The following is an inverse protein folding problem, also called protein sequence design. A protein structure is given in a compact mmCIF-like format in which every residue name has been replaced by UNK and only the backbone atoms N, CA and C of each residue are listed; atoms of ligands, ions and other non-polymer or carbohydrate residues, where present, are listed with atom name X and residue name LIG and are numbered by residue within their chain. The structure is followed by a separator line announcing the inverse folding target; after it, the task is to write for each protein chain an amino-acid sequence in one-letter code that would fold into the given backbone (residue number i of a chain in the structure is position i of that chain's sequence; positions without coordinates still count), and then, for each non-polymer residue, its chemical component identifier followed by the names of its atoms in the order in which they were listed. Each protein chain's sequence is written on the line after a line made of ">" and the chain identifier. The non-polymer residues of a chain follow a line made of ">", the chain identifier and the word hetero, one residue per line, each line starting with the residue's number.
data_IF_003865896993
#
_entry.id   IF_003865896993
#
_cell.length_a   1.000
_cell.length_b   1.000
_cell.length_c   1.000
_cell.angle_alpha   90.00
_cell.angle_beta   90.00
_cell.angle_gamma   90.00
#
_symmetry.space_group_name_H-M   'P 1'
#
loop_
_entity.id
_entity.type
_entity.pdbx_description
1 polymer ?
#
# COMPACT_ATOMS: atom_id res chain seq x y z
N UNK A 1 38.10 -0.19 -22.40
CA UNK A 1 37.75 0.97 -21.29
C UNK A 1 36.41 1.30 -21.62
N UNK A 2 35.52 0.39 -20.60
CA UNK A 2 33.91 0.67 -20.84
C UNK A 2 33.48 2.01 -19.98
N UNK A 3 33.01 3.02 -20.33
CA UNK A 3 32.84 4.28 -19.95
C UNK A 3 31.24 3.81 -18.27
N UNK A 4 32.10 3.88 -17.41
CA UNK A 4 30.70 4.01 -16.31
C UNK A 4 30.03 4.71 -16.67
N UNK A 5 28.93 4.67 -17.30
CA UNK A 5 27.80 5.49 -17.18
C UNK A 5 27.49 6.29 -16.35
N UNK A 6 27.09 7.48 -15.47
CA UNK A 6 26.94 7.96 -14.27
C UNK A 6 25.77 7.51 -14.34
N UNK A 7 25.56 7.18 -13.20
CA UNK A 7 24.08 6.34 -12.33
C UNK A 7 23.26 7.86 -12.03
N UNK A 8 22.52 7.94 -12.62
CA UNK A 8 22.04 9.03 -12.94
C UNK A 8 20.72 8.84 -11.20
N UNK A 9 21.03 9.66 -10.36
CA UNK A 9 20.27 9.79 -9.00
C UNK A 9 18.51 9.54 -9.36
N UNK A 10 17.44 8.95 -9.02
CA UNK A 10 16.39 8.90 -8.97
C UNK A 10 15.78 9.65 -8.14
N UNK A 11 15.60 11.02 -8.30
CA UNK A 11 15.12 12.22 -7.55
C UNK A 11 13.70 11.95 -7.35
N UNK A 12 12.69 10.78 -8.00
CA UNK A 12 11.36 10.46 -7.88
C UNK A 12 11.08 9.79 -6.72
N UNK A 13 12.19 9.23 -6.68
CA UNK A 13 12.27 8.38 -4.94
C UNK A 13 11.88 8.90 -3.58
N UNK A 14 12.65 10.19 -3.67
CA UNK A 14 11.97 10.94 -2.94
C UNK A 14 10.71 11.96 -2.48
N UNK A 15 9.82 12.23 -4.00
CA UNK A 15 8.86 12.78 -3.92
C UNK A 15 8.08 11.10 -3.85
N UNK A 16 8.14 10.23 -3.99
CA UNK A 16 7.27 8.45 -3.73
C UNK A 16 7.30 8.58 -2.16
N UNK A 17 8.51 9.38 -1.23
CA UNK A 17 8.50 8.63 0.05
C UNK A 17 7.50 10.19 0.41
N UNK A 18 7.67 11.46 -0.07
CA UNK A 18 7.27 12.52 0.61
C UNK A 18 5.42 12.09 0.70
N UNK A 19 5.45 11.57 -0.46
CA UNK A 19 3.84 11.41 -0.34
C UNK A 19 3.22 10.35 0.45
N UNK A 20 3.72 9.30 0.36
CA UNK A 20 3.29 8.25 1.69
C UNK A 20 3.90 8.88 2.90
N UNK A 21 4.16 9.88 3.41
CA UNK A 21 4.31 10.76 4.28
C UNK A 21 3.47 11.31 5.16
N UNK A 22 2.94 12.14 3.38
CA UNK A 22 1.45 13.41 3.82
C UNK A 22 0.46 12.15 4.19
N UNK A 23 0.16 10.78 3.44
CA UNK A 23 -0.31 10.13 3.93
C UNK A 23 -0.44 9.55 5.03
N UNK A 24 0.54 9.06 5.96
CA UNK A 24 0.79 9.04 7.22
C UNK A 24 0.20 9.98 7.97
N UNK A 25 0.84 11.41 7.88
CA UNK A 25 0.06 12.83 8.31
C UNK A 25 -1.23 12.53 8.39
N UNK A 26 -2.25 12.72 7.39
CA UNK A 26 -3.59 12.56 7.06
C UNK A 26 -3.91 11.39 7.70
N UNK A 27 -2.85 10.32 7.68
CA UNK A 27 -4.05 9.37 8.67
C UNK A 27 -4.21 9.23 10.25
N UNK A 28 -3.02 10.08 10.23
CA UNK A 28 -2.54 10.25 12.23
C UNK A 28 -3.93 11.28 12.60
N UNK A 29 -3.96 12.10 11.64
CA UNK A 29 -4.90 13.31 11.81
C UNK A 29 -6.44 12.47 11.68
N UNK A 30 -7.14 11.63 10.73
CA UNK A 30 -8.25 10.89 11.26
C UNK A 30 -8.20 9.90 11.93
N UNK A 31 -7.32 9.54 12.42
CA UNK A 31 -7.22 8.28 14.11
C UNK A 31 -7.51 9.88 14.93
N UNK A 32 -6.99 10.68 15.00
CA UNK A 32 -6.93 11.66 16.51
C UNK A 32 -8.54 12.12 16.34
N UNK A 33 -9.21 12.08 15.10
CA UNK A 33 -10.67 12.78 15.05
C UNK A 33 -11.53 11.41 15.13
N UNK A 34 -11.07 10.52 14.76
CA UNK A 34 -12.65 9.38 15.00
C UNK A 34 -11.73 7.90 15.93
N UNK A 35 -10.77 7.69 16.46
CA UNK A 35 -10.34 6.97 17.10
C UNK A 35 -10.08 5.67 16.41
N UNK A 36 -10.62 5.87 14.67
CA UNK A 36 -10.30 4.25 14.14
C UNK A 36 -9.28 4.18 14.41
N UNK A 37 -8.60 2.21 14.56
CA UNK A 37 -7.55 1.69 15.20
C UNK A 37 -7.18 1.92 13.13
N UNK A 38 -7.74 1.35 11.93
CA UNK A 38 -7.46 1.44 11.03
C UNK A 38 -6.29 2.53 10.59
N UNK A 39 -6.97 3.66 10.76
CA UNK A 39 -6.26 5.18 10.56
C UNK A 39 -4.65 5.17 11.14
N UNK A 40 -4.68 4.63 12.25
CA UNK A 40 -3.87 4.26 13.20
C UNK A 40 -2.62 3.18 12.28
N UNK A 41 -2.89 2.24 12.06
CA UNK A 41 -1.65 1.14 11.64
C UNK A 41 -1.85 1.57 10.10
N UNK A 42 -2.37 2.39 9.46
CA UNK A 42 -2.18 2.97 8.43
C UNK A 42 -1.18 3.25 8.31
N UNK A 43 -1.27 4.53 9.30
CA UNK A 43 -0.13 5.46 9.57
C UNK A 43 1.45 5.18 9.64
N UNK A 44 1.14 4.02 10.46
CA UNK A 44 2.44 3.78 10.72
C UNK A 44 3.10 2.45 9.28
N UNK A 45 1.92 1.75 8.51
CA UNK A 45 2.52 1.31 7.35
C UNK A 45 3.35 2.25 6.21
N UNK A 46 2.44 3.76 5.90
CA UNK A 46 2.70 4.62 5.43
C UNK A 46 4.37 5.06 5.68
N UNK A 47 4.37 5.29 6.70
CA UNK A 47 5.90 5.44 7.33
C UNK A 47 7.09 4.69 7.24
N UNK A 48 7.24 3.41 7.57
CA UNK A 48 7.66 2.07 6.71
C UNK A 48 7.95 2.46 5.18
N UNK A 49 6.35 2.58 4.61
CA UNK A 49 6.66 2.81 2.74
C UNK A 49 7.64 4.29 2.33
N UNK A 50 7.18 4.98 2.80
CA UNK A 50 7.93 5.99 3.15
C UNK A 50 9.60 5.90 2.87
N UNK A 51 10.25 5.58 4.33
CA UNK A 51 11.61 4.92 4.41
C UNK A 51 11.84 4.01 3.31
N UNK A 52 11.63 2.99 2.88
CA UNK A 52 11.70 2.00 2.47
C UNK A 52 11.76 3.15 0.83
N UNK A 53 10.64 3.39 0.55
CA UNK A 53 11.04 4.26 -0.90
C UNK A 53 11.85 5.32 -0.74
N UNK A 54 12.80 6.25 -0.04
CA UNK A 54 13.57 7.59 0.30
C UNK A 54 14.77 6.21 -0.32
N UNK A 55 15.19 5.11 0.20
CA UNK A 55 16.19 4.37 -0.03
C UNK A 55 16.21 3.34 -1.14
N UNK A 56 14.80 3.19 -2.03
CA UNK A 56 14.42 2.60 -2.94
C UNK A 56 15.99 2.45 -4.13
N UNK A 57 16.31 0.78 -5.16
CA UNK A 57 16.86 0.91 -5.65
C UNK A 57 16.30 1.61 -7.09
N UNK A 58 17.28 1.74 -8.22
CA UNK A 58 16.81 2.25 -9.20
C UNK A 58 16.19 1.54 -10.03
N UNK A 59 15.30 1.91 -10.89
CA UNK A 59 14.44 0.74 -11.45
C UNK A 59 15.04 0.27 -13.04
N UNK A 60 15.40 -0.78 -13.03
CA UNK A 60 15.75 -1.17 -14.41
C UNK A 60 14.87 -1.14 -15.43
N UNK A 61 13.41 -1.53 -15.26
CA UNK A 61 12.29 -1.20 -15.74
C UNK A 61 11.13 -0.50 -15.24
N UNK A 62 10.74 0.29 -16.05
CA UNK A 62 9.58 1.20 -15.47
C UNK A 62 8.46 1.04 -16.33
N UNK A 63 7.41 0.89 -15.35
CA UNK A 63 5.54 0.75 -16.00
C UNK A 63 5.64 1.84 -16.65
N UNK A 64 4.61 2.04 -17.76
CA UNK A 64 4.35 3.51 -18.67
C UNK A 64 3.88 4.65 -17.48
N UNK A 65 3.75 6.04 -17.81
CA UNK A 65 3.21 7.03 -17.08
C UNK A 65 1.58 6.72 -16.69
N UNK A 66 1.06 5.57 -17.26
CA UNK A 66 -0.55 6.00 -16.93
C UNK A 66 -0.55 5.05 -15.73
N UNK A 67 0.22 3.86 -15.85
CA UNK A 67 0.21 2.84 -14.36
C UNK A 67 1.13 4.30 -13.22
N UNK A 68 1.58 4.66 -13.22
CA UNK A 68 2.01 5.61 -12.25
C UNK A 68 1.06 6.49 -11.56
N UNK A 69 0.41 7.01 -12.85
CA UNK A 69 -0.94 7.85 -12.42
C UNK A 69 -2.05 6.94 -11.74
N UNK A 70 -2.14 5.88 -11.74
CA UNK A 70 -3.01 5.11 -11.20
C UNK A 70 -2.81 4.66 -9.91
N UNK A 71 -1.39 4.25 -10.05
CA UNK A 71 -0.73 3.37 -8.29
C UNK A 71 -0.81 4.82 -7.25
N UNK A 72 -0.79 5.89 -7.52
CA UNK A 72 -0.56 7.16 -6.57
C UNK A 72 -2.06 7.04 -5.52
N UNK A 73 -2.67 7.63 -6.83
CA UNK A 73 -4.50 7.64 -6.06
C UNK A 73 -4.50 6.50 -5.40
N UNK A 74 -4.53 5.35 -6.08
CA UNK A 74 -4.98 3.63 -5.38
C UNK A 74 -3.96 3.39 -4.41
N UNK A 75 -2.74 4.50 -3.72
CA UNK A 75 -2.47 3.78 -2.27
C UNK A 75 -3.48 5.10 -1.34
N UNK A 76 -3.62 6.28 -1.63
CA UNK A 76 -4.48 6.89 -1.05
C UNK A 76 -5.91 6.78 -1.03
N UNK A 77 -6.24 5.85 -1.67
CA UNK A 77 -7.94 5.20 -1.87
C UNK A 77 -8.19 4.89 0.17
N UNK A 78 -7.21 4.56 0.39
CA UNK A 78 -8.10 3.91 1.93
C UNK A 78 -8.08 5.12 3.19
N UNK A 79 -7.69 6.26 2.45
CA UNK A 79 -8.01 7.78 3.50
C UNK A 79 -9.66 8.30 2.92
N UNK A 80 -10.26 7.66 2.06
CA UNK A 80 -11.44 8.31 1.96
C UNK A 80 -12.45 7.08 2.58
N UNK A 81 -11.68 6.56 3.08
CA UNK A 81 -13.45 5.86 4.04
C UNK A 81 -14.08 6.61 4.79
N UNK A 82 -15.28 5.99 5.30
CA UNK A 82 -16.25 6.25 5.72
C UNK A 82 -16.03 6.01 7.22
N UNK A 83 -15.87 6.85 8.17
CA UNK A 83 -16.56 6.36 10.14
C UNK A 83 -17.33 5.75 9.80
N UNK A 84 -17.82 4.70 11.29
CA UNK A 84 -19.09 4.58 11.65
C UNK A 84 -19.92 6.26 11.46
N UNK A 85 -21.45 5.91 11.07
CA UNK A 85 -22.42 7.03 11.67
C UNK A 85 -22.50 6.80 13.17
N UNK A 86 -22.44 8.14 13.81
CA UNK A 86 -22.92 8.28 15.18
C UNK A 86 -24.03 7.35 15.68
N UNK A 87 -23.91 6.67 17.41
CA UNK A 87 -25.09 5.96 17.79
C UNK A 87 -25.31 4.42 16.88
N UNK A 88 -24.39 3.85 15.62
CA UNK A 88 -24.88 2.75 14.73
C UNK A 88 -23.84 1.42 14.74
N UNK A 89 -22.24 1.90 16.47
CA UNK A 89 -21.98 0.79 16.51
C UNK A 89 -22.35 -0.79 17.09
N UNK A 90 -22.64 -1.95 16.55
CA UNK A 90 -22.90 -3.14 17.14
C UNK A 90 -20.95 -3.43 17.59
N UNK A 91 -20.95 -3.76 18.57
CA UNK A 91 -19.42 -3.84 19.69
C UNK A 91 -18.77 -5.05 18.67
N UNK A 92 -19.85 -6.42 18.03
CA UNK A 92 -19.18 -7.57 17.48
C UNK A 92 -18.82 -6.85 16.26
N UNK A 93 -19.37 -6.49 15.13
CA UNK A 93 -18.85 -5.97 13.71
C UNK A 93 -17.51 -4.84 13.96
N UNK A 94 -17.15 -4.37 15.24
CA UNK A 94 -16.18 -3.25 15.41
C UNK A 94 -15.11 -3.97 15.81
N UNK A 95 -15.03 -5.68 16.69
CA UNK A 95 -14.20 -6.42 17.15
C UNK A 95 -13.55 -6.88 15.85
N UNK A 96 -14.69 -7.38 14.82
CA UNK A 96 -14.10 -8.27 13.25
C UNK A 96 -13.55 -7.12 12.37
N UNK A 97 -13.98 -6.17 12.46
CA UNK A 97 -13.13 -5.10 11.64
C UNK A 97 -12.05 -4.44 11.62
N UNK A 98 -11.55 -4.47 13.20
CA UNK A 98 -10.50 -4.37 13.67
C UNK A 98 -9.52 -5.73 13.76
N UNK A 99 -9.66 -6.84 14.12
CA UNK A 99 -9.20 -7.90 13.60
C UNK A 99 -8.88 -8.04 12.28
N UNK A 100 -9.34 -8.00 11.53
CA UNK A 100 -8.96 -7.88 10.15
C UNK A 100 -7.83 -6.78 9.54
N UNK A 101 -8.46 -5.62 9.95
CA UNK A 101 -6.97 -4.94 10.18
C UNK A 101 -5.92 -4.91 10.37
N UNK A 102 -6.22 -5.55 11.80
CA UNK A 102 -4.97 -6.17 12.17
C UNK A 102 -3.72 -7.05 11.77
N UNK A 103 -4.56 -8.44 11.38
CA UNK A 103 -4.10 -9.60 10.04
C UNK A 103 -3.68 -9.05 8.40
N UNK A 104 -4.26 -7.90 8.32
CA UNK A 104 -4.35 -7.41 6.90
C UNK A 104 -3.05 -6.28 6.62
N UNK A 105 -2.65 -5.38 7.66
CA UNK A 105 -2.00 -4.60 7.83
C UNK A 105 -0.72 -5.23 8.58
N UNK A 106 -0.77 -6.70 9.23
CA UNK A 106 0.52 -7.58 9.46
C UNK A 106 1.07 -7.98 8.15
N UNK A 107 0.34 -8.48 7.14
CA UNK A 107 0.89 -9.06 6.06
C UNK A 107 1.35 -7.90 5.14
N UNK A 108 0.52 -7.03 4.93
CA UNK A 108 1.38 -5.74 3.78
C UNK A 108 2.93 -5.18 5.06
N UNK A 109 2.97 -4.94 6.20
CA UNK A 109 3.78 -4.80 6.74
C UNK A 109 5.30 -5.41 6.88
N UNK A 110 4.97 -7.12 6.61
CA UNK A 110 5.76 -8.07 6.74
C UNK A 110 6.22 -8.36 4.89
N UNK A 111 5.40 -8.18 4.33
CA UNK A 111 5.80 -8.13 3.07
C UNK A 111 6.42 -6.78 2.58
N UNK A 112 6.32 -5.88 3.05
CA UNK A 112 6.66 -4.70 2.65
C UNK A 112 8.29 -4.06 2.94
N UNK A 113 8.67 -4.86 4.28
CA UNK A 113 9.96 -5.51 4.81
C UNK A 113 10.75 -6.28 4.07
N UNK A 114 9.81 -7.54 3.43
CA UNK A 114 10.71 -8.61 2.66
C UNK A 114 11.14 -7.70 1.24
N UNK A 115 10.36 -7.14 0.84
CA UNK A 115 10.46 -6.12 -0.77
C UNK A 115 11.98 -5.14 -0.39
N UNK A 116 11.82 -4.57 1.02
CA UNK A 116 12.78 -3.52 1.21
C UNK A 116 13.15 -2.51 0.40
N UNK A 117 14.31 -2.37 -0.30
CA UNK A 117 14.99 -1.36 -0.82
C UNK A 117 14.56 -1.86 -2.73
N UNK A 118 13.78 -2.40 -2.87
CA UNK A 118 12.75 -3.19 -4.49
C UNK A 118 11.58 -2.58 -3.82
N UNK A 119 11.06 -1.66 -3.09
CA UNK A 119 9.66 -1.30 -2.87
C UNK A 119 9.69 -0.55 -3.82
N UNK A 120 8.19 -0.18 -4.73
CA UNK A 120 7.69 0.85 -5.22
C UNK A 120 6.80 1.09 -5.50
N UNK A 121 6.04 2.28 -5.07
CA UNK A 121 4.33 2.48 -5.39
C UNK A 121 3.68 2.09 -7.05
N UNK A 122 4.75 2.02 -7.81
CA UNK A 122 4.07 1.87 -9.43
C UNK A 122 5.12 0.72 -10.01
N UNK A 123 4.55 -0.25 -10.38
CA UNK A 123 4.74 -1.30 -11.08
C UNK A 123 6.28 -0.73 -11.57
N UNK A 124 7.20 -1.42 -11.46
CA UNK A 124 8.79 -1.65 -11.53
C UNK A 124 10.01 -2.61 -11.30
N UNK A 125 10.89 -3.29 -12.45
CA UNK A 125 11.42 -4.21 -12.21
C UNK A 125 12.72 -3.37 -10.83
N UNK A 126 13.32 -3.81 -10.53
CA UNK A 126 14.35 -3.86 -9.63
C UNK A 126 15.09 -4.87 -9.22
N UNK A 127 16.23 -5.44 -9.95
CA UNK A 127 17.13 -6.60 -9.46
C UNK A 127 16.15 -7.61 -9.48
N UNK A 128 16.54 -8.99 -9.18
CA UNK A 128 15.74 -10.15 -9.05
C UNK A 128 13.88 -10.35 -8.25
N UNK A 129 13.18 -10.60 -8.90
CA UNK A 129 12.12 -10.62 -8.24
C UNK A 129 12.35 -11.54 -6.95
N UNK A 130 11.05 -10.98 -6.04
CA UNK A 130 11.57 -11.19 -4.23
C UNK A 130 10.61 -12.93 -4.84
N UNK A 131 11.02 -14.00 -3.93
CA UNK A 131 10.62 -15.28 -3.69
C UNK A 131 10.96 -15.69 -2.58
N UNK A 132 11.24 -14.74 -1.61
CA UNK A 132 11.65 -15.21 -0.10
C UNK A 132 10.87 -14.91 0.41
N UNK A 133 10.73 -15.09 1.91
CA UNK A 133 9.59 -14.55 3.52
C UNK A 133 8.22 -15.07 2.72
N UNK A 134 7.02 -13.98 3.10
CA UNK A 134 6.03 -14.06 2.75
C UNK A 134 5.45 -14.03 1.16
N UNK A 135 6.62 -13.97 0.45
CA UNK A 135 6.19 -14.10 -1.39
C UNK A 135 6.91 -15.22 -1.96
N UNK A 136 7.49 -16.20 -0.87
CA UNK A 136 7.10 -17.29 -1.11
C UNK A 136 5.74 -18.40 -1.42
N UNK A 137 5.33 -17.47 -0.22
CA UNK A 137 3.54 -17.88 0.12
C UNK A 137 2.36 -17.59 -0.94
N UNK A 138 2.80 -16.38 -1.64
CA UNK A 138 1.97 -15.65 -1.90
C UNK A 138 2.83 -14.54 -3.18
N UNK A 139 2.26 -14.56 -4.38
CA UNK A 139 2.93 -13.75 -5.12
C UNK A 139 2.47 -12.32 -5.40
N UNK A 140 1.40 -11.57 -4.55
CA UNK A 140 1.14 -10.04 -4.39
C UNK A 140 0.99 -9.98 -2.91
N UNK A 141 1.42 -10.93 -2.00
CA UNK A 141 1.11 -10.95 -0.59
C UNK A 141 0.60 -9.30 0.21
N UNK A 142 1.07 -8.06 -0.41
CA UNK A 142 0.79 -6.71 -0.13
C UNK A 142 -0.60 -6.52 -0.74
N UNK A 143 -1.29 -6.82 -1.33
CA UNK A 143 -2.61 -6.82 -2.18
C UNK A 143 -3.63 -7.20 -1.49
N UNK A 144 -2.90 -8.83 -1.34
CA UNK A 144 -3.98 -9.51 -0.15
C UNK A 144 -4.17 -9.05 0.93
N UNK A 145 -3.43 -8.31 1.84
CA UNK A 145 -3.66 -7.83 2.82
C UNK A 145 -4.06 -6.45 3.14
N UNK A 146 -3.86 -5.81 1.87
CA UNK A 146 -4.45 -4.53 1.95
C UNK A 146 -6.01 -5.36 1.39
N UNK A 147 -7.07 -5.94 0.82
CA UNK A 147 -7.87 -6.33 0.91
C UNK A 147 -8.55 -7.47 1.95
N UNK A 148 -7.96 -8.09 2.57
CA UNK A 148 -8.16 -7.79 3.87
C UNK A 148 -8.15 -7.07 5.08
N UNK A 149 -7.42 -6.29 5.46
CA UNK A 149 -7.45 -4.62 5.98
C UNK A 149 -8.81 -4.07 6.00
N UNK A 150 -9.11 -3.75 4.92
CA UNK A 150 -10.43 -2.95 3.80
C UNK A 150 -11.22 -3.30 3.87
N UNK A 151 -11.50 -5.01 3.97
CA UNK A 151 -12.97 -5.58 4.10
C UNK A 151 -13.64 -5.71 5.64
N UNK A 152 -13.21 -5.42 7.05
CA UNK A 152 -13.71 -5.11 7.64
C UNK A 152 -14.58 -3.79 7.50
N UNK A 153 -13.61 -3.15 6.79
CA UNK A 153 -14.41 -1.19 6.61
C UNK A 153 -15.86 -1.23 6.26
N UNK A 154 -16.00 -2.48 5.72
CA UNK A 154 -17.25 -2.39 4.91
C UNK A 154 -18.57 -2.75 6.20
N UNK A 155 -18.04 -3.58 7.33
CA UNK A 155 -19.19 -3.93 8.24
C UNK A 155 -18.99 -2.14 8.89
N UNK A 156 -17.99 -1.74 8.88
CA UNK A 156 -18.17 0.05 9.35
C UNK A 156 -19.24 0.61 9.06
N UNK A 157 -18.92 0.97 7.81
CA UNK A 157 -19.74 1.56 6.75
C UNK A 157 -20.21 0.37 5.43
N UNK A 158 -21.26 0.70 5.06
CA UNK A 158 -21.80 0.18 3.97
C UNK A 158 -21.21 0.56 2.38
N UNK A 159 -21.56 2.37 2.82
CA UNK A 159 -20.98 2.96 1.68
C UNK A 159 -18.98 2.92 1.43
N UNK A 160 -18.27 2.03 2.12
CA UNK A 160 -17.04 1.75 2.00
C UNK A 160 -17.38 0.80 0.71
N UNK A 161 -17.95 -0.39 0.50
CA UNK A 161 -17.84 -1.25 -0.33
C UNK A 161 -17.75 -0.53 -2.03
N UNK A 162 -17.62 0.54 -2.35
CA UNK A 162 -17.59 0.95 -3.69
C UNK A 162 -16.37 1.60 -3.48
N UNK A 163 -15.75 1.97 -2.16
CA UNK A 163 -14.52 2.62 -2.14
C UNK A 163 -13.67 0.94 -2.36
N UNK A 164 -13.90 0.33 -1.54
CA UNK A 164 -13.04 -1.24 -1.49
C UNK A 164 -13.38 -2.11 -2.68
N UNK A 165 -14.07 -2.31 -3.50
CA UNK A 165 -14.38 -2.94 -4.88
C UNK A 165 -13.58 -1.90 -5.85
N UNK A 166 -13.56 -0.83 -6.02
CA UNK A 166 -12.48 -0.06 -6.54
C UNK A 166 -11.20 -0.50 -6.16
N UNK A 167 -10.78 -0.11 -5.13
CA UNK A 167 -9.26 -0.43 -4.47
C UNK A 167 -8.90 -2.02 -5.24
N UNK A 168 -9.94 -3.01 -5.26
CA UNK A 168 -9.62 -4.78 -5.39
C UNK A 168 -9.30 -4.37 -7.00
N UNK A 169 -9.72 -3.36 -7.67
CA UNK A 169 -9.88 -3.52 -9.30
C UNK A 169 -8.46 -2.98 -9.63
N UNK A 170 -8.00 -1.98 -8.43
CA UNK A 170 -6.65 -0.85 -8.82
C UNK A 170 -5.68 -2.14 -8.52
N UNK A 171 -6.12 -3.05 -7.47
CA UNK A 171 -4.83 -4.22 -7.07
C UNK A 171 -4.62 -5.05 -8.69
N UNK A 172 -5.72 -5.53 -8.46
CA UNK A 172 -5.72 -6.53 -9.93
C UNK A 172 -4.78 -5.97 -10.95
N UNK A 173 -5.58 -4.72 -11.23
CA UNK A 173 -4.78 -3.89 -12.68
C UNK A 173 -3.14 -3.77 -12.46
N UNK A 174 -2.70 -3.19 -11.03
CA UNK A 174 -1.39 -3.79 -10.93
C UNK A 174 -0.69 -4.54 -10.63
N UNK A 175 -1.57 -5.49 -10.65
CA UNK A 175 -0.89 -7.57 -10.05
C UNK A 175 -0.52 -7.55 -11.77
N UNK A 176 -0.87 -7.42 -12.27
CA UNK A 176 -1.07 -7.87 -13.40
C UNK A 176 -0.01 -7.55 -14.56
N UNK A 177 0.06 -5.99 -14.40
CA UNK A 177 1.41 -4.97 -14.67
C UNK A 177 2.61 -5.71 -14.64
N UNK A 178 2.58 -5.79 -13.08
CA UNK A 178 3.74 -6.14 -12.45
C UNK A 178 4.07 -7.50 -12.88
N UNK A 179 2.95 -8.64 -13.12
CA UNK A 179 3.44 -10.25 -13.98
C UNK A 179 3.79 -9.67 -14.90
N UNK A 180 3.75 -8.66 -15.78
CA UNK A 180 4.19 -8.99 -17.05
C UNK A 180 6.04 -8.05 -16.98
N UNK A 181 6.03 -6.88 -15.91
CA UNK A 181 7.44 -6.39 -16.33
C UNK A 181 8.29 -7.48 -15.46
N UNK A 182 7.81 -8.44 -14.58
CA UNK A 182 9.15 -9.09 -13.50
C UNK A 182 8.95 -10.46 -14.51
N UNK A 183 8.60 -10.89 -15.32
CA UNK A 183 8.83 -11.81 -16.33
C UNK A 183 9.91 -11.91 -17.12
#
# INVERSE_FOLDING_TARGET
>A
MQTVGAVKTDYKKYLGSLIMLGFAIISITRWTQSGELFFLVLSFRDLIASYFLARRENAEIKSNKTMAMIAYPSSGLPLLYFSAPFGLEIRAYRLVADLLTIIGFLIVTWATIDLGTKLGVSPAKRGEKQTKGIYHLFNHPMYIGYAIAQLGWILINKWNISIYLLSILLFILRAKKENQILR
#
